data_IF_478584811745
#
_entry.id   IF_478584811745
#
_cell.length_a   1.000
_cell.length_b   1.000
_cell.length_c   1.000
_cell.angle_alpha   90.00
_cell.angle_beta   90.00
_cell.angle_gamma   90.00
#
_symmetry.space_group_name_H-M   'P 1'
#
loop_
_entity.id
_entity.type
_entity.pdbx_description
1 polymer ?
#
# COMPACT_ATOMS: atom_id res chain seq x y z
N UNK A 1 1.11 12.17 20.97
CA UNK A 1 1.10 10.59 20.97
C UNK A 1 0.28 10.27 20.55
N UNK A 2 0.51 8.53 19.54
CA UNK A 2 -0.10 8.15 18.96
C UNK A 2 -0.90 6.73 18.91
N UNK A 3 -1.69 6.12 18.50
CA UNK A 3 -1.74 4.54 18.39
C UNK A 3 -1.87 4.10 17.34
N UNK A 4 -1.77 2.47 16.90
CA UNK A 4 -1.38 1.91 15.66
C UNK A 4 -3.09 0.78 16.20
N UNK A 5 -4.22 1.25 15.50
CA UNK A 5 -5.40 1.03 15.57
C UNK A 5 -5.40 -0.46 14.80
N UNK A 6 -4.54 -0.59 13.99
CA UNK A 6 -4.25 -2.28 13.30
C UNK A 6 -3.06 -3.11 13.85
N UNK A 7 -3.27 -4.52 13.27
CA UNK A 7 -1.89 -4.98 12.98
C UNK A 7 -0.79 -4.34 12.52
N UNK A 8 0.35 -4.84 13.25
CA UNK A 8 1.54 -4.64 12.38
C UNK A 8 1.71 -4.24 10.98
N UNK A 9 1.72 -5.11 10.30
CA UNK A 9 1.42 -5.52 8.94
C UNK A 9 0.32 -6.81 8.59
N UNK A 10 0.21 -7.01 7.06
CA UNK A 10 -0.46 -8.14 7.05
C UNK A 10 -0.28 -9.30 6.92
N UNK A 11 1.20 -9.86 7.90
CA UNK A 11 1.60 -10.99 8.36
C UNK A 11 1.61 -11.17 9.86
N UNK A 12 0.77 -9.97 10.68
CA UNK A 12 0.91 -9.92 11.83
C UNK A 12 -0.53 -10.23 12.48
N UNK A 13 -0.54 -10.83 13.90
CA UNK A 13 -1.58 -10.73 14.38
C UNK A 13 -1.34 -10.45 15.55
N UNK A 14 -2.06 -9.16 15.75
CA UNK A 14 -1.67 -8.45 16.94
C UNK A 14 -2.59 -8.96 18.34
N UNK A 15 -3.68 -9.76 18.12
CA UNK A 15 -4.28 -10.36 18.96
C UNK A 15 -3.79 -10.72 20.34
N UNK A 16 -2.51 -11.46 19.77
CA UNK A 16 -1.60 -12.42 20.46
C UNK A 16 -0.78 -11.68 21.66
N UNK A 17 -0.62 -10.22 21.26
CA UNK A 17 -0.14 -9.70 22.18
C UNK A 17 -0.61 -8.40 22.55
N UNK A 18 -1.83 -8.00 22.13
CA UNK A 18 -2.74 -7.14 22.45
C UNK A 18 -3.93 -7.37 23.01
N UNK A 19 -4.10 -6.50 23.82
CA UNK A 19 -5.58 -6.38 24.23
C UNK A 19 -6.79 -5.93 23.65
N UNK A 20 -7.96 -6.56 22.96
CA UNK A 20 -8.70 -6.01 22.39
C UNK A 20 -10.03 -4.54 23.10
N UNK A 21 -9.52 -4.75 24.31
CA UNK A 21 -10.35 -3.40 25.42
C UNK A 21 -9.34 -2.34 25.13
N UNK A 22 -7.88 -2.34 25.10
CA UNK A 22 -7.06 -1.27 24.93
C UNK A 22 -7.51 -0.51 23.24
N UNK A 23 -7.22 -1.38 22.54
CA UNK A 23 -7.81 -1.17 21.07
C UNK A 23 -9.06 0.08 20.97
N UNK A 24 -10.64 -0.92 21.52
CA UNK A 24 -11.34 -0.31 21.52
C UNK A 24 -11.24 1.07 22.78
N UNK A 25 -10.58 1.65 23.42
CA UNK A 25 -10.46 2.37 24.23
C UNK A 25 -9.49 3.66 23.25
N UNK A 26 -8.71 3.03 22.40
CA UNK A 26 -7.92 4.11 21.46
C UNK A 26 -8.41 4.30 20.12
N UNK A 27 -9.57 3.72 19.58
CA UNK A 27 -10.74 4.16 18.53
C UNK A 27 -11.56 5.24 18.90
N UNK A 28 -11.86 5.50 20.37
CA UNK A 28 -12.38 6.47 20.69
C UNK A 28 -11.19 7.95 20.49
N UNK A 29 -10.41 7.66 20.41
CA UNK A 29 -9.06 8.85 20.33
C UNK A 29 -8.48 9.05 19.42
N UNK A 30 -9.79 8.33 18.35
CA UNK A 30 -8.60 8.84 17.43
C UNK A 30 -8.98 9.95 16.36
N UNK A 31 -7.99 10.63 15.42
CA UNK A 31 -8.07 11.98 15.22
C UNK A 31 -8.89 11.95 13.94
N UNK A 32 -9.63 11.68 13.05
CA UNK A 32 -10.45 11.94 12.51
C UNK A 32 -11.87 11.81 12.55
N UNK A 33 -12.59 10.99 13.67
CA UNK A 33 -14.02 11.37 14.56
C UNK A 33 -13.74 12.52 15.08
N UNK A 34 -12.80 12.84 15.97
CA UNK A 34 -12.38 13.93 16.50
C UNK A 34 -12.53 15.38 15.57
N UNK A 35 -11.87 15.25 14.44
CA UNK A 35 -12.28 16.45 13.89
C UNK A 35 -13.04 16.73 12.84
N UNK A 36 -13.86 15.51 12.98
CA UNK A 36 -14.96 15.96 11.68
C UNK A 36 -16.01 16.37 12.85
N UNK A 37 -16.14 15.76 14.23
CA UNK A 37 -16.83 16.23 15.17
C UNK A 37 -16.52 17.53 15.33
N UNK A 38 -15.54 18.10 15.01
CA UNK A 38 -15.25 19.64 15.63
C UNK A 38 -15.90 20.16 14.25
N UNK A 39 -15.44 19.76 13.29
CA UNK A 39 -15.79 20.74 11.60
C UNK A 39 -17.24 20.95 11.79
N UNK A 40 -18.17 19.48 12.24
CA UNK A 40 -19.99 19.71 11.76
C UNK A 40 -20.03 20.77 12.83
N UNK A 41 -19.91 20.52 14.32
CA UNK A 41 -19.85 21.49 15.44
C UNK A 41 -20.00 22.83 14.81
N UNK A 42 -19.12 23.61 14.20
CA UNK A 42 -18.65 25.21 13.71
C UNK A 42 -19.48 25.14 11.87
N UNK A 43 -20.03 24.10 11.89
CA UNK A 43 -20.85 24.52 10.45
C UNK A 43 -20.33 24.20 9.55
N UNK A 44 -18.68 24.11 9.05
CA UNK A 44 -17.53 23.86 8.26
C UNK A 44 -17.72 22.63 7.63
N UNK A 45 -18.67 21.50 8.03
CA UNK A 45 -18.71 20.36 7.14
C UNK A 45 -19.63 19.31 7.61
N UNK A 46 -20.77 18.94 6.71
CA UNK A 46 -21.75 18.38 6.44
C UNK A 46 -21.62 16.75 6.22
N UNK A 47 -22.76 15.84 6.34
CA UNK A 47 -22.76 14.40 5.59
C UNK A 47 -22.73 14.51 4.32
N UNK A 48 -23.51 15.59 3.18
CA UNK A 48 -22.86 15.24 1.83
C UNK A 48 -21.62 15.96 1.89
N UNK A 49 -20.94 16.73 2.55
CA UNK A 49 -19.20 16.95 2.34
C UNK A 49 -18.82 15.72 2.48
N UNK A 50 -19.15 14.51 3.36
CA UNK A 50 -18.49 13.65 4.12
C UNK A 50 -18.71 12.26 2.97
N UNK A 51 -19.85 12.31 2.63
CA UNK A 51 -20.13 11.37 1.35
C UNK A 51 -19.62 11.76 -0.30
N UNK A 52 -19.18 12.83 -0.14
CA UNK A 52 -18.67 13.06 -1.86
C UNK A 52 -17.57 12.94 -1.54
N UNK A 53 -16.53 13.67 -0.45
CA UNK A 53 -14.94 12.60 0.24
C UNK A 53 -14.82 11.60 -0.16
N UNK A 54 -15.50 11.02 0.38
CA UNK A 54 -16.10 9.11 0.31
C UNK A 54 -15.58 8.59 -0.88
N UNK A 55 -17.11 9.40 -1.56
CA UNK A 55 -16.65 8.52 -3.04
C UNK A 55 -15.74 8.80 -4.18
N UNK A 56 -15.24 10.31 -3.71
CA UNK A 56 -13.97 11.18 -4.28
C UNK A 56 -12.65 10.23 -3.84
N UNK A 57 -12.37 10.10 -3.09
CA UNK A 57 -11.24 8.87 -2.44
C UNK A 57 -11.08 7.59 -2.66
N UNK A 58 -12.66 6.56 -2.94
CA UNK A 58 -13.14 5.11 -3.64
C UNK A 58 -12.12 5.66 -4.96
N UNK A 59 -13.07 6.58 -5.70
CA UNK A 59 -12.68 6.50 -6.99
C UNK A 59 -11.44 7.12 -7.17
N UNK A 60 -10.34 7.78 -6.91
CA UNK A 60 -9.19 8.05 -6.70
C UNK A 60 -8.45 6.74 -6.54
N UNK A 61 -8.71 5.84 -5.78
CA UNK A 61 -8.05 4.98 -5.22
C UNK A 61 -8.37 3.27 -6.03
N UNK A 62 -9.16 3.18 -6.27
CA UNK A 62 -10.05 2.24 -7.45
C UNK A 62 -9.26 2.60 -8.99
N UNK A 63 -9.24 3.99 -9.27
CA UNK A 63 -8.49 4.09 -10.75
C UNK A 63 -6.82 4.32 -10.52
N UNK A 64 -5.93 4.26 -8.98
CA UNK A 64 -4.65 3.81 -9.08
C UNK A 64 -4.54 2.28 -9.10
N UNK A 65 -5.28 1.70 -8.56
CA UNK A 65 -5.61 0.52 -8.50
C UNK A 65 -5.25 -0.51 -9.87
N UNK A 66 -6.17 -0.14 -10.74
CA UNK A 66 -6.18 -0.52 -12.03
C UNK A 66 -5.82 0.44 -12.43
N UNK A 67 -4.71 1.24 -12.66
CA UNK A 67 -3.92 1.63 -13.05
C UNK A 67 -2.35 0.42 -12.63
N UNK A 68 -2.21 0.63 -11.52
CA UNK A 68 -1.02 -0.48 -11.10
C UNK A 68 -1.60 -1.90 -11.57
N UNK A 69 -2.98 -2.26 -11.61
CA UNK A 69 -2.79 -3.90 -12.08
C UNK A 69 -2.76 -4.05 -13.38
N UNK A 70 -2.67 -3.05 -14.77
CA UNK A 70 -2.65 -2.55 -16.15
C UNK A 70 -1.23 -2.77 -16.11
N UNK A 71 0.03 -2.47 -15.11
CA UNK A 71 1.29 -2.89 -15.35
C UNK A 71 1.58 -3.65 -15.35
N UNK A 72 2.20 -4.14 -16.47
CA UNK A 72 2.81 -5.52 -16.60
C UNK A 72 3.86 -6.22 -15.74
N UNK A 73 4.09 -7.41 -15.38
CA UNK A 73 4.96 -7.71 -15.01
C UNK A 73 5.95 -6.97 -15.31
N UNK A 74 7.56 -6.58 -14.09
CA UNK A 74 8.91 -5.77 -14.79
C UNK A 74 9.34 -7.46 -15.24
N UNK A 75 10.14 -7.12 -16.44
CA UNK A 75 11.12 -7.87 -16.74
C UNK A 75 11.96 -9.04 -15.84
N UNK A 76 11.73 -10.15 -15.63
CA UNK A 76 12.96 -10.63 -14.92
C UNK A 76 14.27 -10.27 -14.70
N UNK A 77 14.98 -9.90 -15.99
CA UNK A 77 16.42 -9.04 -15.83
C UNK A 77 16.53 -7.50 -15.14
N UNK A 78 14.93 -6.95 -14.40
CA UNK A 78 14.92 -6.03 -13.56
C UNK A 78 16.08 -6.06 -12.58
N UNK A 79 16.21 -6.86 -11.96
CA UNK A 79 16.34 -7.48 -10.47
C UNK A 79 18.16 -7.09 -10.90
N UNK A 80 18.85 -6.92 -11.28
CA UNK A 80 20.25 -6.33 -12.01
C UNK A 80 20.19 -4.76 -12.30
N UNK A 81 19.47 -4.13 -12.35
CA UNK A 81 19.45 -2.85 -13.18
C UNK A 81 19.98 -1.82 -12.28
N UNK A 82 19.18 -2.26 -10.61
CA UNK A 82 20.00 -1.27 -9.29
C UNK A 82 20.79 -1.79 -8.43
N UNK A 83 21.48 -2.95 -9.05
CA UNK A 83 22.34 -3.62 -7.89
C UNK A 83 23.70 -2.49 -7.51
N UNK A 84 24.05 -1.96 -8.97
CA UNK A 84 25.54 -1.30 -9.27
C UNK A 84 24.85 -0.42 -10.28
N UNK A 85 26.00 1.10 -9.76
CA UNK A 85 25.82 1.96 -10.70
C UNK A 85 26.50 1.34 -12.24
N UNK A 86 27.75 0.47 -12.13
CA UNK A 86 28.00 -0.07 -13.67
C UNK A 86 28.06 -1.96 -13.01
N UNK A 87 27.16 -2.68 -13.71
CA UNK A 87 27.25 -4.09 -13.14
C UNK A 87 28.26 -5.10 -13.55
N UNK A 88 28.87 -5.60 -12.68
CA UNK A 88 30.12 -5.83 -12.96
C UNK A 88 30.29 -7.37 -13.87
N UNK A 89 30.68 -7.20 -14.41
CA UNK A 89 31.20 -8.69 -15.79
C UNK A 89 30.74 -10.28 -15.09
N UNK A 90 30.89 -10.27 -14.18
CA UNK A 90 30.35 -11.94 -13.47
C UNK A 90 28.73 -12.04 -13.10
N UNK A 91 27.96 -10.71 -13.01
CA UNK A 91 26.67 -10.57 -13.55
C UNK A 91 26.06 -10.18 -14.64
N UNK A 92 26.79 -9.81 -15.44
CA UNK A 92 26.24 -9.42 -16.68
C UNK A 92 25.89 -11.05 -17.50
N UNK A 93 26.74 -11.72 -17.18
CA UNK A 93 26.61 -13.55 -17.93
C UNK A 93 25.01 -14.03 -16.60
N UNK A 94 24.94 -13.48 -15.48
CA UNK A 94 24.26 -14.41 -15.21
C UNK A 94 22.55 -13.64 -15.92
N UNK A 95 22.40 -12.09 -15.90
CA UNK A 95 21.74 -11.52 -16.12
C UNK A 95 21.34 -12.14 -17.67
N UNK A 96 22.08 -12.06 -18.74
CA UNK A 96 22.30 -12.94 -20.21
C UNK A 96 21.33 -14.31 -19.95
N UNK A 97 22.12 -15.19 -19.21
CA UNK A 97 21.36 -16.32 -18.40
C UNK A 97 19.86 -16.75 -18.61
N UNK A 98 18.98 -15.13 -17.89
CA UNK A 98 17.86 -14.70 -17.30
C UNK A 98 16.99 -14.71 -18.04
N UNK A 99 17.71 -14.15 -19.38
CA UNK A 99 16.70 -13.04 -20.38
C UNK A 99 16.25 -14.64 -21.49
N UNK A 100 17.41 -15.49 -21.38
CA UNK A 100 17.12 -16.74 -22.30
C UNK A 100 16.40 -17.47 -22.05
N UNK A 101 17.00 -17.90 -20.74
CA UNK A 101 15.46 -18.51 -19.87
C UNK A 101 14.17 -18.09 -19.77
N UNK A 102 13.86 -16.76 -19.58
CA UNK A 102 12.77 -16.24 -19.93
C UNK A 102 12.53 -16.47 -21.05
N UNK A 103 12.92 -15.87 -22.22
CA UNK A 103 12.04 -16.30 -23.48
C UNK A 103 11.43 -17.52 -24.26
N UNK A 104 12.57 -18.71 -23.35
CA UNK A 104 11.98 -20.03 -23.99
C UNK A 104 11.14 -20.58 -22.60
N UNK A 105 10.73 -19.98 -22.04
CA UNK A 105 9.52 -20.07 -20.88
C UNK A 105 8.12 -19.71 -21.62
N UNK A 106 8.61 -18.59 -22.34
CA UNK A 106 7.30 -17.26 -23.00
C UNK A 106 6.53 -18.00 -24.26
N UNK A 107 8.03 -18.57 -24.73
CA UNK A 107 7.54 -19.49 -26.30
C UNK A 107 6.80 -20.43 -26.43
N UNK A 108 6.34 -21.41 -25.07
CA UNK A 108 6.02 -22.49 -24.84
C UNK A 108 4.30 -22.51 -24.30
#
# INVERSE_FOLDING_TARGET
MTYRLSDHTTADDASRYRNDAEVSEQWQQEPILRLRTYLVGQGWWTTADEESLLRDCSEQIDHAVATYLGIGPQEPTSMFDSLYAELPPALLAQRDEVSVLHRGVVDD
#
